data_IF_771413064209
#
_entry.id   IF_771413064209
#
_cell.length_a   1.000
_cell.length_b   1.000
_cell.length_c   1.000
_cell.angle_alpha   90.00
_cell.angle_beta   90.00
_cell.angle_gamma   90.00
#
_symmetry.space_group_name_H-M   'P 1'
#
loop_
_entity.id
_entity.type
_entity.pdbx_description
1 polymer ?
#
# COMPACT_ATOMS: atom_id res chain seq x y z
N UNK A 1 16.38 9.41 -11.15
CA UNK A 1 16.46 10.59 -11.64
C UNK A 1 16.23 10.71 -13.47
N UNK A 2 17.04 10.28 -14.22
CA UNK A 2 16.78 9.76 -15.57
C UNK A 2 15.53 9.10 -15.89
N UNK A 3 15.08 7.78 -15.25
CA UNK A 3 13.40 7.68 -15.35
C UNK A 3 12.51 8.75 -15.35
N UNK A 4 12.61 9.20 -14.36
CA UNK A 4 11.66 10.38 -14.02
C UNK A 4 11.75 11.52 -15.19
N UNK A 5 12.75 12.29 -15.36
CA UNK A 5 12.97 12.72 -16.85
C UNK A 5 11.98 12.33 -18.01
N UNK A 6 12.34 11.30 -18.30
CA UNK A 6 12.32 10.23 -19.50
C UNK A 6 10.50 10.14 -18.85
N UNK A 7 10.18 10.20 -18.15
CA UNK A 7 8.79 10.08 -18.07
C UNK A 7 7.86 11.34 -18.24
N UNK A 8 8.55 12.31 -17.50
CA UNK A 8 8.12 13.71 -18.07
C UNK A 8 8.61 14.25 -19.42
N UNK A 9 8.85 14.05 -20.12
CA UNK A 9 8.94 14.31 -21.59
C UNK A 9 7.66 13.45 -22.31
N UNK A 10 7.89 12.14 -22.12
CA UNK A 10 6.54 11.19 -22.50
C UNK A 10 5.34 12.27 -22.66
N UNK A 11 5.07 12.49 -20.47
CA UNK A 11 3.66 13.50 -20.92
C UNK A 11 3.93 14.87 -21.19
N UNK A 12 5.09 15.59 -21.34
CA UNK A 12 5.21 16.80 -22.14
C UNK A 12 4.30 16.98 -23.08
N UNK A 13 4.85 15.82 -24.11
CA UNK A 13 4.18 15.74 -25.43
C UNK A 13 2.71 15.14 -25.97
N UNK A 14 2.27 14.93 -24.69
CA UNK A 14 0.69 14.20 -24.66
C UNK A 14 0.19 15.67 -24.48
N UNK A 15 0.08 15.51 -23.14
CA UNK A 15 -0.69 16.38 -22.60
C UNK A 15 -0.37 15.85 -20.80
N UNK A 16 0.25 17.06 -20.13
CA UNK A 16 0.84 17.11 -18.91
C UNK A 16 -0.02 17.70 -17.98
N UNK A 17 0.24 16.82 -16.79
CA UNK A 17 -0.65 17.11 -15.57
C UNK A 17 0.03 16.84 -14.45
N UNK A 18 0.35 17.01 -12.98
CA UNK A 18 0.91 17.19 -11.79
C UNK A 18 0.71 15.66 -11.73
N UNK A 19 -0.82 15.46 -11.67
CA UNK A 19 -1.64 14.27 -11.03
C UNK A 19 -0.95 13.08 -11.88
N UNK A 20 -1.05 13.24 -13.21
CA UNK A 20 -0.58 12.19 -14.57
C UNK A 20 0.38 11.92 -14.18
N UNK A 21 1.67 12.57 -13.86
CA UNK A 21 3.03 12.55 -13.31
C UNK A 21 3.57 11.22 -12.11
N UNK A 22 2.31 11.58 -11.03
CA UNK A 22 2.49 11.18 -9.89
C UNK A 22 2.06 9.68 -9.81
N UNK A 23 0.99 9.80 -10.81
CA UNK A 23 0.56 8.32 -11.21
C UNK A 23 1.11 7.39 -12.18
N UNK A 24 1.96 7.75 -13.14
CA UNK A 24 2.29 7.30 -14.00
C UNK A 24 3.95 6.53 -13.34
N UNK A 25 4.74 7.18 -12.21
CA UNK A 25 5.47 6.67 -11.60
C UNK A 25 5.26 6.10 -10.49
N UNK A 26 3.46 6.05 -9.90
CA UNK A 26 3.32 5.08 -8.78
C UNK A 26 3.41 5.68 -7.33
N UNK A 27 3.25 6.77 -7.25
CA UNK A 27 3.60 7.48 -5.80
C UNK A 27 2.13 7.06 -4.78
N UNK A 28 3.01 6.05 -3.70
CA UNK A 28 2.18 6.15 -2.65
C UNK A 28 2.02 7.63 -1.80
N UNK A 29 0.92 7.61 -0.83
CA UNK A 29 0.63 8.68 -0.28
C UNK A 29 1.29 9.15 0.92
N UNK A 30 2.50 8.24 1.40
CA UNK A 30 3.69 7.93 2.41
C UNK A 30 4.66 9.05 1.59
N UNK A 31 4.73 8.70 0.22
CA UNK A 31 5.79 9.63 -0.19
C UNK A 31 5.26 11.40 -1.13
N UNK A 32 4.22 11.45 -0.82
CA UNK A 32 3.92 13.18 -1.32
C UNK A 32 5.10 13.63 -1.21
N UNK A 33 5.80 14.15 -0.29
CA UNK A 33 6.86 14.86 -0.29
C UNK A 33 8.08 14.69 -1.29
N UNK A 34 8.41 13.63 -1.53
CA UNK A 34 8.94 12.96 -2.35
C UNK A 34 8.88 13.35 -3.96
N UNK A 35 7.70 12.79 -4.12
CA UNK A 35 6.72 13.08 -5.52
C UNK A 35 6.85 14.72 -6.18
N UNK A 36 7.06 15.30 -5.10
CA UNK A 36 7.30 16.77 -5.40
C UNK A 36 8.36 17.06 -5.43
N UNK A 37 9.16 16.62 -4.59
CA UNK A 37 10.21 17.11 -4.90
C UNK A 37 11.00 16.08 -6.15
N UNK A 38 11.01 14.84 -6.58
CA UNK A 38 11.06 14.56 -7.76
C UNK A 38 10.77 15.27 -9.09
N UNK A 39 9.45 15.63 -9.07
CA UNK A 39 8.98 16.39 -10.21
C UNK A 39 9.67 17.41 -10.13
N UNK A 40 10.17 18.38 -8.81
CA UNK A 40 10.61 20.01 -9.34
C UNK A 40 11.72 19.66 -9.66
N UNK A 41 12.90 18.27 -9.43
CA UNK A 41 13.83 18.48 -10.16
C UNK A 41 13.66 17.54 -11.76
N UNK A 42 13.05 17.03 -12.09
CA UNK A 42 13.13 16.14 -13.32
C UNK A 42 12.62 17.99 -13.95
N UNK A 43 12.03 18.85 -13.80
CA UNK A 43 11.71 20.08 -14.55
C UNK A 43 12.93 20.94 -14.27
N UNK A 44 13.55 21.04 -13.43
CA UNK A 44 14.60 21.60 -13.43
C UNK A 44 15.74 21.67 -14.05
N UNK A 45 15.90 19.68 -14.62
CA UNK A 45 16.86 19.06 -15.30
C UNK A 45 16.35 19.74 -16.82
N UNK A 46 14.99 19.58 -17.19
CA UNK A 46 14.75 19.65 -18.72
C UNK A 46 14.91 21.48 -18.87
N UNK A 47 14.65 22.63 -17.79
CA UNK A 47 14.45 23.83 -18.28
C UNK A 47 16.13 24.27 -18.18
N UNK A 48 17.11 23.21 -17.75
CA UNK A 48 18.38 23.58 -17.77
C UNK A 48 18.67 22.89 -19.56
N UNK A 49 18.13 22.25 -20.14
CA UNK A 49 18.46 21.95 -21.40
C UNK A 49 17.91 22.99 -22.27
N UNK A 50 19.11 23.23 -23.67
CA UNK A 50 18.28 24.02 -24.21
C UNK A 50 17.53 23.24 -25.65
N UNK A 51 16.27 22.43 -25.29
CA UNK A 51 15.37 21.18 -26.16
C UNK A 51 14.33 21.77 -26.51
N UNK A 52 13.65 21.30 -26.61
CA UNK A 52 12.12 21.56 -27.07
C UNK A 52 11.13 21.14 -25.87
N UNK A 53 11.59 20.74 -24.72
CA UNK A 53 11.22 20.66 -23.61
C UNK A 53 11.38 21.75 -23.10
N UNK A 54 12.73 22.34 -22.82
CA UNK A 54 13.09 23.59 -21.86
C UNK A 54 12.19 24.33 -21.47
N UNK A 55 11.17 24.97 -22.57
CA UNK A 55 10.39 26.54 -22.05
C UNK A 55 9.17 25.37 -21.79
N UNK A 56 9.01 24.23 -21.62
CA UNK A 56 7.69 24.01 -21.70
C UNK A 56 7.63 23.19 -20.43
N UNK A 57 8.99 23.35 -19.57
CA UNK A 57 9.68 23.07 -18.36
C UNK A 57 9.80 24.14 -17.40
N UNK A 58 10.07 25.63 -17.90
CA UNK A 58 9.98 26.44 -17.08
C UNK A 58 8.90 27.17 -16.96
N UNK A 59 7.66 26.89 -18.52
CA UNK A 59 6.48 27.19 -17.57
C UNK A 59 5.74 26.60 -16.49
N UNK A 60 5.99 25.51 -16.59
CA UNK A 60 5.41 24.79 -15.35
C UNK A 60 6.44 24.84 -14.17
N UNK A 61 7.43 24.75 -14.30
CA UNK A 61 8.37 25.70 -12.82
C UNK A 61 7.59 26.90 -12.35
N UNK A 62 7.18 27.91 -13.15
CA UNK A 62 6.61 29.08 -12.78
C UNK A 62 4.98 28.98 -11.76
N UNK A 63 4.66 27.70 -12.42
CA UNK A 63 2.95 27.79 -12.00
C UNK A 63 3.05 26.72 -10.96
N UNK A 64 4.59 25.85 -10.52
CA UNK A 64 4.68 24.72 -9.79
C UNK A 64 4.13 24.66 -8.16
N UNK A 65 3.88 25.51 -7.62
CA UNK A 65 3.18 25.96 -6.11
C UNK A 65 2.08 26.42 -6.30
N UNK A 66 1.51 27.23 -7.31
CA UNK A 66 0.17 27.02 -7.54
C UNK A 66 -0.75 25.97 -7.87
N UNK A 67 0.17 24.94 -8.40
CA UNK A 67 -0.17 23.82 -9.36
C UNK A 67 -0.32 22.94 -8.30
N UNK A 68 0.64 22.52 -7.23
CA UNK A 68 0.64 21.51 -6.12
C UNK A 68 -0.15 21.91 -5.22
N UNK A 69 -0.17 23.16 -4.99
CA UNK A 69 -1.61 23.71 -4.03
C UNK A 69 -2.94 23.44 -4.17
N UNK A 70 -3.37 23.22 -6.17
CA UNK A 70 -4.67 23.21 -6.35
C UNK A 70 -5.57 21.93 -5.48
N UNK A 71 -6.32 22.60 -5.64
CA UNK A 71 -7.26 21.76 -5.10
C UNK A 71 -7.76 20.19 -5.87
N UNK A 72 -7.24 20.13 -6.87
CA UNK A 72 -7.26 18.57 -8.19
C UNK A 72 -5.92 17.99 -6.92
N UNK A 73 -4.81 18.64 -6.99
CA UNK A 73 -3.67 17.59 -6.70
C UNK A 73 -3.89 17.14 -5.12
N UNK A 74 -4.48 17.81 -4.18
CA UNK A 74 -4.91 17.90 -2.97
C UNK A 74 -6.28 16.62 -2.86
N UNK A 75 -7.32 16.87 -3.81
CA UNK A 75 -8.13 15.43 -3.89
C UNK A 75 -7.93 14.25 -4.39
N UNK A 76 -6.50 14.38 -5.23
CA UNK A 76 -5.56 13.24 -5.96
C UNK A 76 -5.07 12.47 -4.25
N UNK A 77 -4.21 13.26 -3.23
CA UNK A 77 -3.74 13.24 -2.68
C UNK A 77 -4.59 12.23 -1.17
N UNK A 78 -5.64 12.95 -1.04
CA UNK A 78 -6.19 12.94 0.08
C UNK A 78 -6.92 10.89 -0.64
N UNK A 79 -7.51 11.00 -1.54
CA UNK A 79 -8.24 9.91 -2.65
C UNK A 79 -7.03 8.78 -2.05
N UNK A 80 -5.89 8.83 -2.14
CA UNK A 80 -4.64 7.84 -2.02
C UNK A 80 -4.58 7.40 -0.35
N UNK A 81 -4.80 8.70 0.40
CA UNK A 81 -4.88 8.36 1.99
C UNK A 81 -5.88 7.81 2.10
N UNK A 82 -7.00 7.86 2.11
CA UNK A 82 -8.45 6.91 2.18
C UNK A 82 -8.14 5.49 1.45
N UNK A 83 -7.49 5.82 0.56
CA UNK A 83 -7.17 4.34 -0.03
C UNK A 83 -6.44 3.29 0.48
N UNK A 84 -5.11 4.27 1.18
CA UNK A 84 -4.13 3.40 1.84
C UNK A 84 -4.90 2.81 3.38
N UNK A 85 -5.92 3.71 4.24
CA UNK A 85 -6.37 3.19 5.51
C UNK A 85 -7.51 2.19 4.96
N UNK A 86 -8.01 2.14 3.77
CA UNK A 86 -8.81 1.35 3.54
C UNK A 86 -8.28 -0.62 3.31
N UNK A 87 -7.25 -0.03 2.51
CA UNK A 87 -6.23 -1.56 1.84
C UNK A 87 -5.75 -1.78 3.47
N UNK A 88 -5.18 -1.23 4.39
CA UNK A 88 -5.16 -1.51 5.70
C UNK A 88 -5.95 -2.26 6.43
N UNK A 89 -6.81 -1.61 6.73
CA UNK A 89 -7.80 -2.31 7.74
C UNK A 89 -8.60 -3.35 7.29
N UNK A 90 -8.74 -3.38 5.74
CA UNK A 90 -8.95 -4.44 5.39
C UNK A 90 -8.43 -5.66 5.63
N UNK A 91 -6.81 -5.43 5.33
CA UNK A 91 -5.43 -6.58 5.73
C UNK A 91 -6.14 -6.63 7.15
N UNK A 92 -6.06 -6.10 8.25
CA UNK A 92 -6.01 -6.52 9.76
C UNK A 92 -7.75 -7.02 9.69
N UNK A 93 -8.63 -6.62 9.29
CA UNK A 93 -9.86 -7.62 8.77
C UNK A 93 -9.62 -9.63 8.80
N UNK A 94 -8.92 -9.18 7.54
CA UNK A 94 -8.60 -11.01 6.84
C UNK A 94 -7.11 -11.20 7.84
N UNK A 95 -6.20 -11.05 8.99
CA UNK A 95 -5.41 -11.37 9.47
C UNK A 95 -6.31 -11.45 10.93
N UNK A 96 -7.36 -10.93 11.37
CA UNK A 96 -8.42 -11.46 12.38
C UNK A 96 -9.64 -12.43 12.29
N UNK A 97 -10.09 -12.48 10.96
CA UNK A 97 -10.51 -13.55 10.86
C UNK A 97 -9.61 -15.14 10.26
N UNK A 98 -8.32 -15.54 10.10
CA UNK A 98 -7.65 -15.96 9.87
C UNK A 98 -7.55 -16.04 11.63
N UNK A 99 -7.18 -15.43 11.81
CA UNK A 99 -6.67 -15.83 13.98
C UNK A 99 -7.97 -16.38 14.28
N UNK A 100 -9.30 -15.91 14.00
CA UNK A 100 -10.85 -16.78 14.69
C UNK A 100 -10.64 -17.84 14.23
N UNK A 101 -10.55 -18.62 13.00
CA UNK A 101 -10.28 -19.94 12.46
C UNK A 101 -9.26 -20.47 13.23
N UNK A 102 -8.51 -20.25 13.47
CA UNK A 102 -6.90 -20.65 13.95
C UNK A 102 -7.53 -21.31 15.57
N UNK A 103 -8.25 -20.55 15.80
CA UNK A 103 -8.73 -20.67 17.23
C UNK A 103 -9.53 -21.58 17.71
N UNK A 104 -10.27 -21.59 17.00
CA UNK A 104 -11.69 -22.60 16.90
C UNK A 104 -11.29 -23.91 16.42
N UNK A 105 -10.30 -24.06 15.72
CA UNK A 105 -9.26 -25.14 15.52
C UNK A 105 -8.61 -25.83 16.67
N UNK A 106 -7.95 -24.96 17.63
CA UNK A 106 -7.51 -25.29 19.01
C UNK A 106 -8.32 -25.87 19.90
N UNK A 107 -9.31 -25.01 20.22
CA UNK A 107 -10.32 -25.34 20.67
C UNK A 107 -10.89 -26.91 20.45
N UNK A 108 -11.40 -27.21 19.19
CA UNK A 108 -11.43 -28.14 18.94
C UNK A 108 -10.79 -29.38 19.27
N UNK A 109 -9.36 -29.02 19.02
CA UNK A 109 -8.40 -30.20 19.04
C UNK A 109 -8.11 -30.40 20.39
N UNK A 110 -8.44 -29.18 21.63
CA UNK A 110 -8.02 -29.36 22.79
C UNK A 110 -9.46 -30.41 23.58
N UNK A 111 -10.46 -30.12 23.00
CA UNK A 111 -11.73 -31.22 23.22
C UNK A 111 -11.52 -32.51 23.07
N UNK A 112 -10.70 -33.05 21.69
CA UNK A 112 -10.53 -34.16 20.94
C UNK A 112 -8.84 -34.86 22.24
N UNK A 113 -8.51 -34.18 22.37
CA UNK A 113 -7.41 -34.24 23.12
C UNK A 113 -7.79 -35.00 24.83
N UNK A 114 -8.81 -33.85 25.22
CA UNK A 114 -9.23 -34.10 26.59
C UNK A 114 -10.24 -35.25 27.19
N UNK A 115 -10.57 -35.84 25.32
CA UNK A 115 -11.74 -36.82 25.66
C UNK A 115 -11.34 -37.84 24.76
N UNK A 116 -9.52 -38.30 24.44
CA UNK A 116 -9.06 -39.07 24.29
C UNK A 116 -8.33 -39.47 26.04
N UNK A 117 -7.37 -38.78 26.13
CA UNK A 117 -6.88 -38.60 27.77
C UNK A 117 -7.73 -39.21 28.89
N UNK A 118 -8.98 -38.96 28.61
CA UNK A 118 -10.10 -39.49 29.63
C UNK A 118 -11.11 -40.78 29.42
N UNK A 119 -10.95 -40.48 28.21
CA UNK A 119 -11.25 -42.11 27.42
C UNK A 119 -10.02 -43.54 27.69
N UNK A 120 -8.68 -42.95 27.49
CA UNK A 120 -7.34 -43.64 27.91
C UNK A 120 -7.71 -44.03 29.60
N UNK A 121 -8.02 -43.10 30.19
CA UNK A 121 -7.98 -43.82 31.69
C UNK A 121 -9.41 -44.31 32.38
N UNK A 122 -10.35 -44.03 31.45
CA UNK A 122 -11.50 -45.18 31.61
C UNK A 122 -11.26 -46.90 31.40
N UNK A 123 -10.40 -46.82 30.16
CA UNK A 123 -10.19 -48.08 29.72
C UNK A 123 -8.96 -48.67 30.42
N UNK A 124 -8.36 -47.86 30.99
CA UNK A 124 -7.38 -48.60 31.95
C UNK A 124 -7.53 -48.74 33.43
N UNK A 125 -8.69 -48.11 33.78
CA UNK A 125 -8.92 -48.30 35.44
C UNK A 125 -10.32 -49.41 35.05
N UNK A 126 -10.83 -49.53 33.81
CA UNK A 126 -11.92 -50.51 33.82
C UNK A 126 -11.08 -52.25 33.53
N UNK A 127 -9.82 -51.75 33.09
CA UNK A 127 -9.07 -53.27 32.85
C UNK A 127 -8.49 -54.15 33.94
N UNK A 128 -8.59 -52.76 34.84
CA UNK A 128 -7.94 -53.46 36.35
C UNK A 128 -8.97 -53.93 37.16
N UNK A 129 -10.35 -53.53 37.41
CA UNK A 129 -11.02 -54.48 38.24
C UNK A 129 -11.53 -55.24 37.38
N UNK A 130 -11.22 -56.02 36.30
CA UNK A 130 -11.31 -57.34 35.83
C UNK A 130 -10.61 -58.45 36.26
N UNK A 131 -9.24 -58.10 37.22
CA UNK A 131 -8.39 -59.16 37.22
C UNK A 131 -8.38 -59.49 38.65
N UNK A 132 -9.58 -59.28 39.42
CA UNK A 132 -9.56 -59.69 40.79
C UNK A 132 -10.55 -61.17 40.96
#
# INVERSE_FOLDING_TARGET
MENHVKNLQELILKEFTFIKFFKKIGYQFSQKAQARDSLREALKVLASEEDEYSQKAISLLDVFDEQMNSCAVEKYWNGLKVQNERDKTRTEQLVLEEKKEQHSCLIDSNVIIEHNRSSNRLTLESSIDVVV
#
